data_IF_355918143380
#
_entry.id   IF_355918143380
#
_cell.length_a   1.000
_cell.length_b   1.000
_cell.length_c   1.000
_cell.angle_alpha   90.00
_cell.angle_beta   90.00
_cell.angle_gamma   90.00
#
_symmetry.space_group_name_H-M   'P 1'
#
loop_
_entity.id
_entity.type
_entity.pdbx_description
1 polymer ?
#
# COMPACT_ATOMS: atom_id res chain seq x y z
N UNK A 1 -16.85 2.47 21.26
CA UNK A 1 -16.11 1.34 20.35
C UNK A 1 -15.47 1.39 19.50
N UNK A 2 -14.02 0.64 19.50
CA UNK A 2 -13.52 0.88 17.66
C UNK A 2 -14.30 0.10 16.67
N UNK A 3 -15.01 0.75 16.10
CA UNK A 3 -15.62 0.04 14.72
C UNK A 3 -14.65 -0.49 13.59
N UNK A 4 -15.11 -1.62 12.77
CA UNK A 4 -14.25 -1.85 11.59
C UNK A 4 -13.98 -1.08 11.15
N UNK A 5 -14.54 0.46 10.98
CA UNK A 5 -13.95 1.38 9.71
C UNK A 5 -12.93 1.99 10.32
N UNK A 6 -13.11 2.37 11.87
CA UNK A 6 -12.18 2.94 12.06
C UNK A 6 -10.46 2.40 12.62
N UNK A 7 -10.68 1.02 12.12
CA UNK A 7 -9.47 0.02 12.12
C UNK A 7 -9.21 0.23 10.72
N UNK A 8 -10.12 -0.15 9.93
CA UNK A 8 -9.42 0.35 8.23
C UNK A 8 -8.47 1.68 8.26
N UNK A 9 -8.99 2.56 8.82
CA UNK A 9 -8.85 3.49 8.44
C UNK A 9 -7.24 3.98 9.44
N UNK A 10 -7.21 3.11 10.11
CA UNK A 10 -5.79 2.92 11.00
C UNK A 10 -4.77 2.44 10.18
N UNK A 11 -5.64 1.25 9.54
CA UNK A 11 -4.53 0.24 8.58
C UNK A 11 -4.22 0.91 7.26
N UNK A 12 -4.79 2.02 6.52
CA UNK A 12 -4.69 2.79 5.54
C UNK A 12 -3.64 4.24 5.98
N UNK A 13 -3.35 4.66 6.86
CA UNK A 13 -3.09 6.01 7.53
C UNK A 13 -1.70 5.36 8.02
N UNK A 14 -1.02 4.22 8.40
CA UNK A 14 0.11 3.08 8.32
C UNK A 14 0.49 2.60 7.61
N UNK A 15 -0.13 2.78 6.77
CA UNK A 15 0.68 1.81 4.59
C UNK A 15 1.25 3.12 4.57
N UNK A 16 0.35 4.35 4.27
CA UNK A 16 1.06 5.79 4.18
C UNK A 16 2.30 6.64 4.73
N UNK A 17 1.91 6.15 5.84
CA UNK A 17 2.97 6.69 6.87
C UNK A 17 4.24 6.11 6.49
N UNK A 18 4.35 4.59 6.33
CA UNK A 18 5.37 3.45 6.12
C UNK A 18 5.98 3.72 4.33
N UNK A 19 4.98 4.32 3.54
CA UNK A 19 5.68 4.95 1.98
C UNK A 19 5.94 5.92 1.90
N UNK A 20 5.91 7.05 2.92
CA UNK A 20 6.42 8.44 3.31
C UNK A 20 7.88 7.97 3.68
N UNK A 21 8.05 6.88 4.89
CA UNK A 21 9.55 6.37 5.24
C UNK A 21 10.18 6.07 3.72
N UNK A 22 9.66 5.63 3.12
CA UNK A 22 10.57 4.55 2.05
C UNK A 22 10.64 5.74 0.68
N UNK A 23 12.15 6.03 0.25
CA UNK A 23 12.69 6.95 -0.35
C UNK A 23 12.18 6.62 -1.73
N UNK A 24 11.91 5.28 -2.20
CA UNK A 24 11.19 4.85 -3.22
C UNK A 24 10.04 5.09 -3.62
N UNK A 25 9.08 5.26 -2.35
CA UNK A 25 7.91 5.44 -2.68
C UNK A 25 7.53 6.92 -2.74
N UNK A 26 9.09 7.73 -2.92
CA UNK A 26 8.57 9.65 -2.85
C UNK A 26 7.62 9.85 -4.56
N UNK A 27 7.35 10.78 -4.41
CA UNK A 27 7.25 11.24 -5.58
C UNK A 27 7.89 11.51 -7.15
N UNK A 28 9.06 10.96 -7.02
CA UNK A 28 9.80 10.97 -8.16
C UNK A 28 10.36 9.57 -7.94
N UNK A 29 10.16 8.70 -7.00
CA UNK A 29 11.01 7.96 -6.41
C UNK A 29 10.41 6.27 -7.81
N UNK A 30 11.15 5.05 -7.60
CA UNK A 30 10.81 4.20 -8.63
C UNK A 30 9.68 3.24 -8.41
N UNK A 31 9.21 3.69 -7.75
CA UNK A 31 7.85 3.03 -6.36
C UNK A 31 8.58 1.31 -5.85
N UNK A 32 8.04 1.28 -5.33
CA UNK A 32 8.22 -0.16 -4.54
C UNK A 32 6.64 -1.27 -4.98
N UNK A 33 7.06 -2.52 -5.15
CA UNK A 33 5.77 -3.64 -5.32
C UNK A 33 5.09 -3.82 -4.12
N UNK A 34 4.13 -4.05 -4.39
CA UNK A 34 2.98 -4.96 -3.25
C UNK A 34 3.42 -5.62 -1.98
N UNK A 35 4.13 -6.53 -2.42
CA UNK A 35 4.88 -7.52 -1.03
C UNK A 35 5.73 -6.52 -0.20
N UNK A 36 6.68 -6.14 -1.29
CA UNK A 36 7.81 -5.09 -0.17
C UNK A 36 6.77 -3.96 0.00
N UNK A 37 6.25 -3.66 0.39
CA UNK A 37 5.11 -3.13 0.73
C UNK A 37 4.07 -3.27 1.96
N UNK A 38 3.89 -4.49 2.19
CA UNK A 38 3.32 -5.40 3.07
C UNK A 38 4.70 -5.74 4.00
N UNK A 39 5.39 -6.44 3.71
CA UNK A 39 6.76 -6.51 4.49
C UNK A 39 7.26 -5.51 5.43
N UNK A 40 7.47 -4.41 4.20
CA UNK A 40 7.46 -2.89 5.46
C UNK A 40 6.32 -2.32 6.52
N UNK A 41 5.41 -2.36 5.92
CA UNK A 41 4.11 -2.17 6.44
C UNK A 41 3.61 -3.38 7.50
N UNK A 42 4.46 -4.35 8.05
CA UNK A 42 4.32 -5.12 8.93
C UNK A 42 2.81 -5.91 8.43
N UNK A 43 2.17 -6.39 7.37
CA UNK A 43 0.78 -6.70 7.09
C UNK A 43 0.97 -8.15 6.68
N UNK A 44 1.80 -8.71 6.49
CA UNK A 44 2.15 -10.42 6.27
C UNK A 44 0.89 -11.10 7.33
N UNK A 45 0.06 -11.61 6.68
CA UNK A 45 -1.14 -12.09 8.07
C UNK A 45 -0.40 -13.81 7.81
N UNK A 46 0.47 -14.30 7.03
CA UNK A 46 1.08 -15.35 7.11
C UNK A 46 -0.13 -16.35 6.41
N UNK A 47 -1.02 -16.35 5.80
CA UNK A 47 -2.20 -16.90 5.49
C UNK A 47 -1.56 -17.78 3.79
N UNK A 48 -1.29 -18.43 3.65
CA UNK A 48 -0.90 -19.22 2.51
C UNK A 48 -2.09 -19.37 1.46
N UNK A 49 -1.81 -18.39 0.33
CA UNK A 49 -2.34 -18.04 -0.88
C UNK A 49 -3.22 -16.97 -0.75
N UNK A 50 -3.44 -16.45 0.11
CA UNK A 50 -3.79 -14.42 0.49
C UNK A 50 -3.11 -13.63 1.36
N UNK A 51 -1.66 -14.16 1.43
CA UNK A 51 -1.31 -13.15 1.72
C UNK A 51 -0.92 -12.30 0.38
N UNK A 52 -0.61 -10.71 0.53
CA UNK A 52 -0.91 -9.65 -0.44
C UNK A 52 -2.39 -9.28 -0.49
N UNK A 53 -3.55 -10.28 -0.13
CA UNK A 53 -5.18 -9.61 -0.38
C UNK A 53 -5.17 -8.17 0.38
N UNK A 54 -4.68 -8.39 1.61
CA UNK A 54 -4.73 -7.04 2.59
C UNK A 54 -4.47 -5.95 1.89
N UNK A 55 -2.85 -5.86 1.62
CA UNK A 55 -2.12 -4.68 1.24
C UNK A 55 -2.11 -3.69 -0.24
N UNK A 56 -2.98 -4.67 -0.66
CA UNK A 56 -3.72 -4.87 -2.19
C UNK A 56 -4.97 -4.65 -1.92
N UNK A 57 -5.75 -4.44 -0.97
CA UNK A 57 -7.16 -4.13 -0.80
C UNK A 57 -7.10 -2.47 -0.10
N UNK A 58 -5.78 -2.40 0.61
CA UNK A 58 -5.22 -0.90 1.39
C UNK A 58 -4.36 -0.08 0.30
N UNK A 59 -4.14 -0.80 -0.92
CA UNK A 59 -3.58 0.45 -1.52
C UNK A 59 -4.67 0.85 -3.16
N UNK A 60 -5.65 -0.17 -3.35
CA UNK A 60 -7.08 0.40 -3.88
C UNK A 60 -7.80 1.62 -3.61
N UNK A 61 -7.90 2.07 -2.74
CA UNK A 61 -8.73 3.47 -2.36
C UNK A 61 -7.64 4.53 -2.50
N UNK A 62 -6.13 4.64 -1.83
CA UNK A 62 -5.23 5.76 -2.32
C UNK A 62 -4.89 5.68 -3.74
N UNK A 63 -5.44 4.50 -4.70
CA UNK A 63 -4.99 4.61 -5.69
C UNK A 63 -6.28 5.33 -6.44
N UNK A 64 -7.67 5.01 -6.21
CA UNK A 64 -8.54 5.68 -7.16
C UNK A 64 -8.85 7.02 -6.34
N UNK A 65 -8.42 7.77 -5.21
CA UNK A 65 -8.42 8.92 -4.61
C UNK A 65 -7.21 9.73 -4.66
N UNK A 66 -6.29 9.15 -5.67
CA UNK A 66 -4.81 10.08 -6.58
C UNK A 66 -3.83 10.24 -5.31
N UNK A 67 -3.96 10.02 -4.23
CA UNK A 67 -2.60 10.08 -3.03
C UNK A 67 -1.27 8.74 -3.27
N UNK A 68 -1.66 7.55 -3.95
CA UNK A 68 -0.91 6.77 -4.56
C UNK A 68 -0.98 6.37 -6.20
N UNK A 69 0.27 6.80 -6.34
CA UNK A 69 0.11 6.47 -8.21
C UNK A 69 0.49 4.77 -8.08
N UNK A 70 -0.32 3.97 -9.33
CA UNK A 70 0.46 2.80 -9.39
C UNK A 70 1.15 3.36 -11.16
N UNK A 71 2.47 3.14 -11.00
CA UNK A 71 3.22 3.05 -11.86
C UNK A 71 3.16 1.48 -12.67
N UNK A 72 2.76 1.51 -13.98
CA UNK A 72 2.53 0.64 -14.88
C UNK A 72 1.16 -0.06 -14.70
N UNK A 73 0.11 0.84 -14.80
CA UNK A 73 -1.19 -0.15 -14.82
C UNK A 73 -1.45 -1.12 -15.83
N UNK A 74 -1.40 -2.48 -15.44
CA UNK A 74 -1.26 -3.66 -16.44
C UNK A 74 -0.35 -4.60 -16.24
N UNK A 75 0.44 -4.42 -15.50
CA UNK A 75 1.51 -5.36 -15.46
C UNK A 75 1.62 -6.02 -13.97
N UNK A 76 1.41 -7.15 -13.78
CA UNK A 76 1.50 -8.48 -12.66
C UNK A 76 2.16 -7.54 -11.41
N UNK A 77 3.26 -6.99 -11.68
CA UNK A 77 3.97 -6.31 -11.05
C UNK A 77 4.16 -4.54 -10.98
N UNK A 78 2.62 -4.43 -10.81
CA UNK A 78 2.37 -2.99 -10.07
C UNK A 78 3.30 -2.11 -9.34
N UNK A 79 4.24 -1.24 -9.32
CA UNK A 79 4.91 -0.36 -8.36
C UNK A 79 4.06 0.76 -7.77
N UNK A 80 4.22 1.17 -6.44
CA UNK A 80 3.07 2.37 -6.33
C UNK A 80 4.43 3.43 -5.21
N UNK A 81 4.27 4.62 -5.73
CA UNK A 81 4.48 5.66 -4.80
C UNK A 81 3.60 6.35 -4.79
N UNK A 82 4.27 7.40 -3.45
CA UNK A 82 2.84 8.71 -3.45
C UNK A 82 3.12 9.40 -4.79
N UNK A 83 2.33 10.64 -4.65
CA UNK A 83 1.67 11.33 -5.66
C UNK A 83 2.38 12.78 -5.45
N UNK A 84 1.96 13.15 -4.00
CA UNK A 84 2.71 14.31 -3.10
C UNK A 84 3.56 14.09 -2.43
#
# INVERSE_FOLDING_TARGET
MASGQALIDLCKRHLIETMQSLPECAPDGPGLGQKALEDAAGFELNLPEYDGYFTWSLLVAPTLDGTVEAIQPGNRNKKYRLTH
#
